data_IF_976319361421
#
_entry.id   IF_976319361421
#
_cell.length_a   1.000
_cell.length_b   1.000
_cell.length_c   1.000
_cell.angle_alpha   90.00
_cell.angle_beta   90.00
_cell.angle_gamma   90.00
#
_symmetry.space_group_name_H-M   'P 1'
#
loop_
_entity.id
_entity.type
_entity.pdbx_description
1 polymer ?
#
# COMPACT_ATOMS: atom_id res chain seq x y z
N UNK A 1 10.07 10.24 10.39
CA UNK A 1 8.98 9.30 9.82
C UNK A 1 8.35 9.69 8.82
N UNK A 2 7.65 8.89 8.13
CA UNK A 2 6.89 9.23 6.84
C UNK A 2 5.45 9.03 7.36
N UNK A 3 4.93 9.75 6.93
CA UNK A 3 3.47 9.55 6.55
C UNK A 3 2.65 9.82 5.40
N UNK A 4 2.14 8.65 4.81
CA UNK A 4 1.58 8.71 3.42
C UNK A 4 -0.14 8.94 3.33
N UNK A 5 -1.01 9.95 3.72
CA UNK A 5 -2.44 10.41 3.33
C UNK A 5 -2.80 9.65 1.65
N UNK A 6 -3.87 8.76 1.78
CA UNK A 6 -4.15 8.58 0.62
C UNK A 6 -5.67 8.99 0.35
N UNK A 7 -5.73 9.71 -0.80
CA UNK A 7 -7.39 9.84 -1.15
C UNK A 7 -7.69 8.35 -1.78
N UNK A 8 -8.45 7.80 -1.07
CA UNK A 8 -8.89 6.48 -1.73
C UNK A 8 -9.77 6.36 -2.72
N UNK A 9 -10.99 7.23 -2.94
CA UNK A 9 -11.67 6.95 -4.31
C UNK A 9 -10.88 8.09 -5.58
N UNK A 10 -10.01 8.59 -5.09
CA UNK A 10 -9.13 9.41 -6.34
C UNK A 10 -8.41 8.43 -6.63
N UNK A 11 -7.39 7.24 -6.08
CA UNK A 11 -6.71 6.21 -6.45
C UNK A 11 -7.94 5.10 -7.14
N UNK A 12 -8.82 4.52 -6.75
CA UNK A 12 -9.88 3.71 -7.39
C UNK A 12 -10.24 4.47 -8.84
N UNK A 13 -10.48 6.03 -8.98
CA UNK A 13 -10.41 6.37 -9.99
C UNK A 13 -9.58 6.28 -10.91
N UNK A 14 -8.27 6.27 -10.69
CA UNK A 14 -7.28 6.39 -11.40
C UNK A 14 -6.35 4.78 -11.86
N UNK A 15 -6.15 3.95 -10.99
CA UNK A 15 -5.23 2.60 -11.10
C UNK A 15 -6.82 1.89 -11.52
N UNK A 16 -5.64 1.07 -12.44
CA UNK A 16 -6.73 0.43 -14.22
C UNK A 16 -7.48 -0.69 -13.03
N UNK A 17 -6.56 -1.48 -12.00
CA UNK A 17 -7.59 -2.76 -11.77
C UNK A 17 -8.84 -2.03 -10.72
N UNK A 18 -8.62 -0.98 -10.38
CA UNK A 18 -9.59 -0.53 -9.34
C UNK A 18 -10.98 0.55 -10.33
N UNK A 19 -10.27 0.63 -11.09
CA UNK A 19 -11.34 1.57 -11.62
C UNK A 19 -12.42 0.60 -12.75
N UNK A 20 -11.80 -0.47 -13.04
CA UNK A 20 -12.43 -1.67 -13.74
C UNK A 20 -13.39 -2.41 -12.37
N UNK A 21 -12.85 -3.03 -11.52
CA UNK A 21 -13.59 -3.24 -10.31
C UNK A 21 -14.43 -2.16 -9.17
N UNK A 22 -14.14 -1.41 -9.68
CA UNK A 22 -15.28 -0.18 -8.77
C UNK A 22 -16.66 -0.36 -9.52
N UNK A 23 -16.55 -0.24 -11.11
CA UNK A 23 -17.90 -0.60 -11.81
C UNK A 23 -18.56 -1.67 -11.50
N UNK A 24 -17.79 -2.96 -11.11
CA UNK A 24 -18.80 -3.93 -10.78
C UNK A 24 -19.40 -3.80 -9.03
N UNK A 25 -17.93 -3.24 -8.12
CA UNK A 25 -18.67 -3.60 -6.95
C UNK A 25 -17.24 -2.26 -6.07
N UNK A 26 -18.12 -1.51 -6.06
CA UNK A 26 -17.00 0.07 -5.28
C UNK A 26 -16.55 -0.74 -3.72
N UNK A 27 -17.21 -1.87 -3.60
CA UNK A 27 -16.73 -2.12 -1.99
C UNK A 27 -15.90 -2.87 -1.98
N UNK A 28 -15.48 -4.15 -3.13
CA UNK A 28 -14.55 -4.54 -3.32
C UNK A 28 -12.86 -3.59 -3.91
N UNK A 29 -13.42 -2.66 -4.58
CA UNK A 29 -12.51 -1.96 -5.19
C UNK A 29 -11.45 -1.37 -3.63
N UNK A 30 -12.26 -0.61 -2.64
CA UNK A 30 -11.86 -0.53 -1.73
C UNK A 30 -11.54 -1.20 -0.52
N UNK A 31 -11.73 -2.52 -0.69
CA UNK A 31 -10.84 -3.78 -0.02
C UNK A 31 -9.38 -3.91 -0.98
N UNK A 32 -9.42 -3.69 -2.12
CA UNK A 32 -8.24 -3.96 -2.78
C UNK A 32 -7.63 -3.17 -2.88
N UNK A 33 -7.92 -1.83 -2.87
CA UNK A 33 -7.36 -0.77 -2.47
C UNK A 33 -6.37 -0.94 -0.87
N UNK A 34 -7.07 -1.22 -0.03
CA UNK A 34 -6.42 -0.79 1.46
C UNK A 34 -5.56 -2.31 1.97
N UNK A 35 -5.92 -3.92 0.71
CA UNK A 35 -4.63 -4.10 0.84
C UNK A 35 -3.78 -4.14 0.37
N UNK A 36 -3.49 -3.45 -0.96
CA UNK A 36 -2.47 -3.13 -1.66
C UNK A 36 -1.51 -1.78 -1.03
N UNK A 37 -2.33 -1.12 -0.44
CA UNK A 37 -1.54 -0.09 1.09
C UNK A 37 -0.97 -0.77 1.42
N UNK A 38 -2.03 -1.81 2.33
CA UNK A 38 -1.32 -2.69 3.56
C UNK A 38 -0.20 -3.41 3.40
N UNK A 39 0.14 -3.55 2.37
CA UNK A 39 1.13 -4.57 1.50
C UNK A 39 2.78 -3.43 1.40
N UNK A 40 2.54 -2.47 0.92
CA UNK A 40 2.88 -1.21 0.23
C UNK A 40 3.69 -0.80 1.56
N UNK A 41 3.08 -0.62 3.15
CA UNK A 41 3.01 -0.07 4.41
C UNK A 41 4.27 -1.09 4.79
N UNK A 42 3.47 -2.43 4.89
CA UNK A 42 4.41 -3.35 5.08
C UNK A 42 5.76 -3.35 4.68
N UNK A 43 6.21 -3.20 3.24
CA UNK A 43 7.42 -3.50 2.70
C UNK A 43 8.37 -2.19 3.11
N UNK A 44 7.56 -0.19 2.95
CA UNK A 44 8.24 0.18 3.14
C UNK A 44 8.41 1.17 4.56
N UNK A 45 7.79 0.39 5.60
CA UNK A 45 7.85 1.52 6.82
C UNK A 45 7.24 2.83 6.65
N UNK A 46 6.95 3.48 7.53
CA UNK A 46 6.26 4.23 8.00
C UNK A 46 4.88 4.14 8.26
N UNK A 47 3.86 4.97 7.71
CA UNK A 47 2.39 4.65 7.82
C UNK A 47 1.73 5.08 6.84
N UNK A 48 1.05 4.29 6.80
CA UNK A 48 -0.35 4.97 5.55
C UNK A 48 -1.60 5.29 6.28
N UNK A 49 -2.59 6.38 5.71
CA UNK A 49 -3.73 6.65 6.04
C UNK A 49 -4.40 6.72 5.25
N UNK A 50 -5.59 5.58 5.12
CA UNK A 50 -6.52 5.93 3.83
C UNK A 50 -7.60 6.85 4.02
N UNK A 51 -8.28 7.54 3.00
CA UNK A 51 -9.10 8.63 3.68
C UNK A 51 -10.04 8.44 2.49
N UNK A 52 -11.33 8.18 2.62
CA UNK A 52 -12.89 8.09 1.81
C UNK A 52 -13.84 8.76 2.24
N UNK A 53 -14.47 9.58 0.96
CA UNK A 53 -15.80 10.37 1.38
C UNK A 53 -17.01 9.71 1.97
N UNK A 54 -17.42 9.96 2.88
CA UNK A 54 -18.69 9.44 3.68
C UNK A 54 -19.80 9.88 2.80
N UNK A 55 -19.66 10.30 1.17
CA UNK A 55 -20.45 10.80 0.57
C UNK A 55 -20.71 9.03 0.04
N UNK A 56 -20.07 8.53 -0.29
CA UNK A 56 -19.45 7.29 -1.43
C UNK A 56 -19.72 5.77 -0.55
N UNK A 57 -20.00 6.30 0.79
CA UNK A 57 -19.83 4.59 1.66
C UNK A 57 -21.42 4.69 2.41
N UNK A 58 -22.33 3.68 2.08
CA UNK A 58 -23.67 3.56 2.55
C UNK A 58 -23.16 2.72 3.73
N UNK A 59 -24.16 3.22 5.14
CA UNK A 59 -23.99 2.95 6.20
C UNK A 59 -23.95 1.61 6.59
N UNK A 60 -24.29 0.83 5.91
CA UNK A 60 -24.22 -0.88 6.21
C UNK A 60 -22.37 -1.27 5.67
N UNK A 61 -21.96 -0.35 4.70
CA UNK A 61 -20.87 -1.01 3.95
C UNK A 61 -19.25 -0.26 5.32
N UNK A 62 -19.78 0.60 6.14
CA UNK A 62 -19.00 1.25 7.11
C UNK A 62 -18.69 -0.14 8.07
N UNK A 63 -18.75 -1.20 7.54
CA UNK A 63 -18.52 -2.13 8.68
C UNK A 63 -16.29 -2.17 8.25
N UNK A 64 -15.95 -2.16 9.88
CA UNK A 64 -14.05 -2.28 9.79
C UNK A 64 -13.67 -3.21 9.29
N UNK A 65 -13.28 -3.28 8.54
CA UNK A 65 -12.20 -4.71 8.41
C UNK A 65 -11.11 -4.15 8.81
N UNK A 66 -10.61 -5.29 10.04
CA UNK A 66 -9.35 -4.83 10.53
C UNK A 66 -8.09 -4.92 9.25
N UNK A 67 -7.79 -3.75 9.09
CA UNK A 67 -6.14 -3.70 8.24
C UNK A 67 -5.35 -2.81 9.10
N UNK A 68 -3.84 -3.04 8.51
CA UNK A 68 -2.87 -2.52 9.20
C UNK A 68 -2.25 -1.70 9.40
N UNK A 69 -3.31 -0.72 8.22
CA UNK A 69 -3.36 0.78 7.71
C UNK A 69 -3.98 1.26 8.28
N UNK A 70 -4.03 2.52 8.94
CA UNK A 70 -5.01 3.95 9.20
C UNK A 70 -6.25 3.34 7.87
N UNK A 71 -7.69 3.31 8.22
CA UNK A 71 -9.08 3.78 7.12
C UNK A 71 -9.71 5.04 8.04
N UNK A 72 -10.15 6.10 7.35
CA UNK A 72 -10.80 7.12 8.10
C UNK A 72 -11.73 6.93 6.65
N UNK A 73 -13.09 7.72 7.50
CA UNK A 73 -14.23 7.81 6.85
C UNK A 73 -14.74 9.04 6.88
N UNK A 74 -15.04 10.28 5.95
CA UNK A 74 -15.20 11.58 6.45
C UNK A 74 -16.33 11.82 6.90
N UNK A 75 -16.72 12.51 8.00
CA UNK A 75 -17.80 12.76 8.45
C UNK A 75 -18.94 13.24 7.16
N UNK A 76 -20.69 13.37 7.27
CA UNK A 76 -21.54 13.57 6.49
C UNK A 76 -21.39 14.98 5.49
N UNK A 77 -20.70 16.05 6.26
CA UNK A 77 -20.49 17.05 5.37
C UNK A 77 -18.96 17.46 5.49
N UNK A 78 -18.37 16.50 5.58
CA UNK A 78 -16.65 16.65 5.35
C UNK A 78 -16.56 15.90 3.76
N UNK A 79 -15.79 16.76 3.29
CA UNK A 79 -14.47 16.09 2.12
C UNK A 79 -13.36 15.12 2.24
N UNK A 80 -13.02 14.65 1.64
CA UNK A 80 -12.02 13.29 1.91
C UNK A 80 -10.70 14.46 1.57
N UNK A 81 -10.97 15.68 0.99
CA UNK A 81 -10.29 16.47 0.58
C UNK A 81 -9.45 17.62 2.08
N UNK A 82 -10.88 18.15 2.62
CA UNK A 82 -10.65 19.09 3.71
C UNK A 82 -10.45 18.14 4.70
N UNK A 83 -10.34 16.53 5.15
CA UNK A 83 -9.78 15.58 6.06
C UNK A 83 -8.44 15.44 5.60
N UNK A 84 -8.03 15.44 4.42
CA UNK A 84 -6.78 15.41 4.39
C UNK A 84 -5.83 16.94 4.82
N UNK A 85 -6.54 17.68 4.05
CA UNK A 85 -5.66 19.12 4.81
C UNK A 85 -5.47 19.13 6.18
N UNK A 86 -6.25 18.72 6.65
CA UNK A 86 -6.57 18.90 8.29
C UNK A 86 -5.06 17.80 9.14
N UNK A 87 -5.21 16.66 8.48
CA UNK A 87 -4.41 15.99 8.79
C UNK A 87 -2.93 16.30 8.31
N UNK A 88 -2.62 16.83 7.38
CA UNK A 88 -1.37 17.09 6.87
C UNK A 88 -0.97 18.26 7.79
N UNK A 89 -1.67 19.07 8.04
CA UNK A 89 -1.41 19.84 9.39
C UNK A 89 -0.92 19.78 10.57
N UNK A 90 -1.76 18.86 11.31
CA UNK A 90 -2.30 18.11 11.91
C UNK A 90 -0.79 16.97 12.51
N UNK A 91 -0.53 16.60 11.44
CA UNK A 91 0.54 14.96 11.52
C UNK A 91 1.36 16.23 10.87
N UNK A 92 2.34 17.22 10.20
CA UNK A 92 3.48 17.52 9.78
C UNK A 92 4.33 18.43 10.65
N UNK A 93 5.57 17.42 11.62
CA UNK A 93 5.92 18.33 12.09
C UNK A 93 7.72 18.32 12.35
N UNK A 94 8.72 18.36 13.07
CA UNK A 94 10.18 18.41 12.76
C UNK A 94 10.18 17.07 12.63
N UNK A 95 10.02 15.93 13.18
CA UNK A 95 10.20 14.33 13.11
C UNK A 95 9.38 13.68 11.94
N UNK A 96 8.35 14.27 11.34
CA UNK A 96 7.23 13.48 10.81
C UNK A 96 6.95 14.18 9.11
N UNK A 97 7.50 13.24 8.44
CA UNK A 97 7.41 14.59 7.11
C UNK A 97 5.77 13.42 6.86
N UNK A 98 5.35 14.38 6.08
CA UNK A 98 3.88 14.08 5.44
C UNK A 98 3.76 14.02 3.69
N UNK A 99 3.58 13.08 3.13
CA UNK A 99 3.15 13.57 1.75
C UNK A 99 1.73 12.71 1.31
N UNK A 100 0.73 13.42 0.50
CA UNK A 100 -0.04 13.24 0.07
C UNK A 100 -0.44 12.70 -1.54
N UNK A 101 -0.84 11.46 -1.19
CA UNK A 101 -1.60 10.49 -3.02
C UNK A 101 -2.88 11.29 -3.36
N UNK A 102 -2.57 12.41 -4.37
CA UNK A 102 -3.90 12.68 -5.19
C UNK A 102 -3.45 13.54 -6.42
N UNK A 103 -4.46 12.40 -7.47
CA UNK A 103 -4.10 13.89 -8.92
C UNK A 103 -4.71 14.69 -8.72
N UNK A 104 -5.04 15.64 -8.09
CA UNK A 104 -6.16 17.09 -7.83
C UNK A 104 -5.11 18.07 -7.32
N UNK A 105 -4.40 18.84 -8.92
CA UNK A 105 -4.07 20.00 -8.86
C UNK A 105 -4.12 21.07 -7.95
N UNK A 106 -5.45 21.02 -7.96
CA UNK A 106 -5.86 22.15 -7.00
C UNK A 106 -5.59 22.65 -5.81
N UNK A 107 -5.33 21.42 -5.07
CA UNK A 107 -5.08 20.48 -3.47
C UNK A 107 -3.50 21.16 -3.28
N UNK A 108 -2.70 20.82 -4.54
CA UNK A 108 -1.42 21.12 -4.38
C UNK A 108 -0.80 21.97 -3.78
N UNK A 109 -1.18 23.35 -3.58
CA UNK A 109 -0.84 25.06 -2.96
C UNK A 109 -1.13 24.72 -1.51
N UNK A 110 -2.42 23.78 -0.86
CA UNK A 110 -3.10 23.88 0.26
C UNK A 110 -2.08 23.19 0.89
N UNK A 111 -1.57 21.68 0.36
CA UNK A 111 -1.20 20.50 0.76
C UNK A 111 0.06 21.04 1.23
N UNK A 112 1.29 22.07 0.15
CA UNK A 112 2.44 22.93 0.35
C UNK A 112 2.40 24.06 1.56
N UNK A 113 1.15 24.55 1.07
CA UNK A 113 1.25 25.13 2.41
C UNK A 113 1.08 24.96 4.43
N UNK A 114 0.53 23.33 4.26
CA UNK A 114 0.54 22.37 5.28
C UNK A 114 2.15 22.12 5.65
N UNK A 115 3.19 22.22 4.97
CA UNK A 115 4.38 21.61 4.72
C UNK A 115 4.59 20.67 4.30
N UNK A 116 3.46 20.03 3.39
CA UNK A 116 3.01 18.50 3.01
C UNK A 116 3.37 18.34 1.48
N UNK A 117 3.73 17.13 1.02
CA UNK A 117 4.48 16.79 -0.03
C UNK A 117 3.29 16.24 -1.09
N UNK A 118 3.16 16.32 -2.19
CA UNK A 118 2.47 15.68 -3.14
C UNK A 118 2.86 14.59 -4.11
N UNK A 119 2.23 13.24 -3.70
CA UNK A 119 2.58 12.03 -4.63
C UNK A 119 1.12 11.93 -6.00
N UNK A 120 1.41 11.86 -6.94
CA UNK A 120 0.35 11.79 -8.23
C UNK A 120 -0.04 10.41 -7.82
N UNK A 121 -1.19 10.10 -8.09
CA UNK A 121 -1.78 8.70 -8.32
C UNK A 121 -1.12 7.94 -8.95
N UNK A 122 -0.53 8.61 -10.17
CA UNK A 122 0.45 7.20 -10.87
C UNK A 122 1.46 7.41 -10.56
N UNK A 123 2.31 8.18 -9.86
CA UNK A 123 3.65 7.63 -9.19
C UNK A 123 3.19 6.95 -8.12
N UNK A 124 2.22 7.19 -7.05
CA UNK A 124 2.29 6.14 -5.88
C UNK A 124 2.07 4.39 -6.88
N UNK A 125 1.22 4.50 -7.68
CA UNK A 125 0.65 3.32 -8.91
C UNK A 125 1.63 2.63 -9.01
N UNK A 126 3.12 3.42 -9.66
CA UNK A 126 4.63 2.52 -9.86
C UNK A 126 5.11 2.23 -8.79
N UNK A 127 5.21 3.21 -7.79
CA UNK A 127 5.96 2.81 -6.88
C UNK A 127 5.00 1.21 -6.21
N UNK A 128 3.91 1.18 -5.81
CA UNK A 128 2.98 -0.18 -5.39
C UNK A 128 3.34 -1.11 -6.54
N UNK A 129 3.29 -0.73 -7.56
CA UNK A 129 3.76 -1.98 -8.68
C UNK A 129 5.33 -2.47 -7.74
N UNK A 130 5.98 -1.72 -7.97
CA UNK A 130 7.32 -2.21 -7.85
C UNK A 130 7.74 -2.77 -6.69
N UNK A 131 7.09 -2.41 -5.48
CA UNK A 131 7.21 -3.40 -4.09
C UNK A 131 6.38 -4.67 -3.85
N UNK A 132 5.23 -4.75 -5.05
CA UNK A 132 4.82 -5.95 -5.36
C UNK A 132 5.75 -6.61 -6.15
N UNK A 133 6.76 -6.52 -7.15
CA UNK A 133 7.31 -7.14 -7.48
C UNK A 133 8.93 -7.31 -7.09
N UNK A 134 9.34 -6.85 -6.36
CA UNK A 134 10.23 -6.76 -4.87
C UNK A 134 9.71 -8.21 -4.32
N UNK A 135 8.58 -7.80 -3.50
CA UNK A 135 8.04 -8.81 -2.59
C UNK A 135 7.92 -10.20 -3.37
N UNK A 136 7.24 -10.65 -4.36
CA UNK A 136 7.25 -11.75 -5.46
C UNK A 136 8.75 -12.32 -5.89
N UNK A 137 9.74 -11.21 -6.19
CA UNK A 137 11.53 -11.32 -5.68
C UNK A 137 11.72 -12.31 -4.80
N UNK A 138 11.49 -11.75 -3.39
CA UNK A 138 11.58 -12.22 -1.98
C UNK A 138 11.34 -13.60 -1.89
N UNK A 139 10.26 -13.55 -2.16
CA UNK A 139 8.93 -15.26 -1.95
C UNK A 139 9.91 -15.95 -2.91
N UNK A 140 10.13 -16.06 -3.86
CA UNK A 140 10.92 -16.58 -4.87
C UNK A 140 12.42 -17.24 -4.39
N UNK A 141 13.14 -16.17 -4.08
CA UNK A 141 14.23 -16.28 -3.41
C UNK A 141 14.34 -17.31 -2.25
N UNK A 142 13.82 -16.64 -1.50
CA UNK A 142 13.04 -17.58 -0.40
C UNK A 142 12.68 -19.31 -0.31
N UNK A 143 11.94 -19.13 -1.27
CA UNK A 143 11.36 -21.16 -1.45
C UNK A 143 12.48 -21.88 -2.30
N UNK A 144 13.48 -20.60 -2.56
CA UNK A 144 14.64 -21.26 -3.15
C UNK A 144 15.34 -21.67 -1.98
N UNK A 145 16.04 -20.74 -1.44
CA UNK A 145 16.64 -21.32 -0.38
C UNK A 145 16.60 -22.00 1.18
N UNK A 146 14.81 -22.14 0.90
CA UNK A 146 14.46 -23.56 1.87
C UNK A 146 14.67 -25.15 1.43
N UNK A 147 15.02 -24.98 0.03
CA UNK A 147 15.38 -26.13 0.15
C UNK A 147 17.14 -26.63 -0.17
N UNK A 148 17.59 -25.64 0.71
CA UNK A 148 19.09 -25.86 1.06
C UNK A 148 19.07 -26.39 2.29
N UNK A 149 18.89 -27.35 2.51
CA UNK A 149 19.34 -28.25 3.91
C UNK A 149 19.69 -27.54 4.74
N UNK A 150 19.88 -26.33 6.33
CA UNK A 150 20.19 -26.16 6.74
C UNK A 150 21.48 -27.15 7.85
N UNK A 151 21.11 -28.15 7.45
CA UNK A 151 22.20 -29.22 8.12
C UNK A 151 23.56 -29.00 8.14
N UNK A 152 24.63 -29.16 8.83
CA UNK A 152 25.68 -29.09 8.04
C UNK A 152 26.16 -30.16 8.20
N UNK A 153 26.65 -30.20 6.45
CA UNK A 153 26.08 -31.60 6.17
C UNK A 153 28.00 -31.74 5.76
N UNK A 154 28.75 -32.95 6.36
CA UNK A 154 30.26 -32.84 5.60
C UNK A 154 30.16 -32.89 4.10
N UNK A 155 31.30 -32.84 3.82
CA UNK A 155 31.85 -32.80 2.12
C UNK A 155 30.77 -34.06 1.28
N UNK A 156 30.95 -35.06 1.70
CA UNK A 156 30.70 -36.41 1.02
C UNK A 156 29.45 -36.50 1.12
N UNK A 157 28.81 -35.94 2.26
CA UNK A 157 26.96 -35.98 2.29
C UNK A 157 26.40 -35.15 1.41
N UNK A 158 27.02 -33.63 0.85
CA UNK A 158 27.11 -33.00 0.34
C UNK A 158 27.09 -33.57 -0.97
N UNK A 159 28.65 -34.21 -1.45
CA UNK A 159 28.39 -34.72 -2.79
C UNK A 159 27.29 -35.76 -3.46
N UNK A 160 27.06 -36.58 -2.19
CA UNK A 160 26.03 -37.79 -2.71
C UNK A 160 24.62 -37.17 -2.95
N UNK A 161 24.30 -36.40 -2.02
CA UNK A 161 23.00 -35.69 -2.25
C UNK A 161 22.89 -34.67 -3.54
N UNK A 162 23.90 -34.29 -3.93
CA UNK A 162 23.99 -33.34 -5.08
C UNK A 162 24.00 -34.35 -6.36
N UNK A 163 24.41 -35.56 -6.27
CA UNK A 163 24.09 -36.89 -7.32
C UNK A 163 22.89 -37.36 -7.39
N UNK A 164 22.62 -37.50 -6.61
CA UNK A 164 20.84 -37.72 -6.28
C UNK A 164 19.89 -36.88 -6.78
N UNK A 165 20.14 -35.62 -6.57
CA UNK A 165 19.08 -34.48 -7.18
C UNK A 165 19.66 -33.99 -8.38
N UNK A 166 20.42 -34.30 -8.85
CA UNK A 166 20.96 -34.83 -10.40
C UNK A 166 20.38 -36.10 -11.00
N UNK A 167 19.88 -36.82 -10.46
CA UNK A 167 19.98 -38.19 -11.20
C UNK A 167 20.67 -39.05 -11.69
N UNK A 168 22.02 -38.68 -11.26
CA UNK A 168 23.17 -39.79 -11.72
C UNK A 168 23.00 -41.00 -10.61
N UNK A 169 22.76 -41.88 -11.15
CA UNK A 169 22.75 -43.18 -10.48
C UNK A 169 24.27 -43.51 -9.27
#
# INVERSE_FOLDING_TARGET
MNVLLVDGYNMIGSWPELKDLRERDLSLARDLLIDMLAEYQSYKGGRVIAVFDAYHVRGLERKHRKSSIDVIYTKENETADERIEKLAGELNDVRTQVYVATSDYAQQRVIFARGAYRISARELYIEIKNVQKAIEEDVSERTTETYTPKIPLNKEVREAFEKWRRGDK
#
